data_IF_779713592418
#
_entry.id   IF_779713592418
#
_cell.length_a   1.000
_cell.length_b   1.000
_cell.length_c   1.000
_cell.angle_alpha   90.00
_cell.angle_beta   90.00
_cell.angle_gamma   90.00
#
_symmetry.space_group_name_H-M   'P 1'
#
loop_
_entity.id
_entity.type
_entity.pdbx_description
1 polymer ?
#
# COMPACT_ATOMS: atom_id res chain seq x y z
N UNK A 1 9.75 4.80 -20.52
CA UNK A 1 9.76 5.16 -19.13
C UNK A 1 8.84 5.08 -18.73
N UNK A 2 8.36 3.82 -17.40
CA UNK A 2 6.77 3.85 -16.58
C UNK A 2 6.57 4.97 -15.63
N UNK A 3 5.48 5.40 -15.80
CA UNK A 3 5.41 6.64 -14.82
C UNK A 3 4.58 6.19 -13.73
N UNK A 4 5.21 6.53 -12.71
CA UNK A 4 4.79 6.37 -11.52
C UNK A 4 4.14 7.56 -11.08
N UNK A 5 2.39 7.11 -10.38
CA UNK A 5 2.18 8.42 -9.58
C UNK A 5 1.90 8.29 -7.77
N UNK A 6 2.11 9.03 -7.33
CA UNK A 6 1.87 8.97 -5.60
C UNK A 6 0.52 8.52 -5.47
N UNK A 7 0.49 7.26 -4.72
CA UNK A 7 -1.50 6.52 -4.40
C UNK A 7 -1.13 6.46 -2.83
N UNK A 8 -2.34 6.81 -2.27
CA UNK A 8 -1.89 6.41 -0.56
C UNK A 8 -2.93 4.62 -0.63
N UNK A 9 -1.94 3.96 0.18
CA UNK A 9 -2.17 3.19 0.56
C UNK A 9 -3.09 2.72 1.97
N UNK A 10 -4.18 2.73 2.12
CA UNK A 10 -4.71 2.39 3.51
C UNK A 10 -5.02 1.29 3.74
N UNK A 11 -4.62 0.46 4.92
CA UNK A 11 -4.73 -0.91 5.10
C UNK A 11 -5.00 -0.90 6.96
N UNK A 12 -5.29 -2.02 7.39
CA UNK A 12 -4.90 -2.38 8.72
C UNK A 12 -3.83 -3.32 9.20
N UNK A 13 -2.70 -2.74 10.25
CA UNK A 13 -1.66 -3.29 10.23
C UNK A 13 -1.84 -4.26 11.76
N UNK A 14 -2.32 -5.42 11.88
CA UNK A 14 -2.33 -6.32 12.95
C UNK A 14 -3.80 -5.57 13.57
N UNK A 15 -4.54 -5.26 13.41
CA UNK A 15 -5.65 -4.36 13.42
C UNK A 15 -6.26 -3.14 13.55
N UNK A 16 -4.69 -2.46 13.53
CA UNK A 16 -4.15 -1.01 13.36
C UNK A 16 -4.93 -0.50 12.06
N UNK A 17 -5.82 0.87 12.25
CA UNK A 17 -5.43 1.61 10.64
C UNK A 17 -4.68 2.01 10.40
N UNK A 18 -3.89 1.99 9.56
CA UNK A 18 -2.68 2.53 8.83
C UNK A 18 -2.82 3.28 7.73
N UNK A 19 -2.26 4.28 7.09
CA UNK A 19 -1.63 4.44 5.91
C UNK A 19 -0.37 4.75 5.39
N UNK A 20 0.10 4.60 4.17
CA UNK A 20 1.74 4.80 3.68
C UNK A 20 1.14 4.79 2.52
N UNK A 21 2.39 6.51 1.96
CA UNK A 21 2.54 6.67 0.40
C UNK A 21 3.41 5.87 -0.33
N UNK A 22 2.67 5.44 -1.20
CA UNK A 22 3.91 4.32 -2.26
C UNK A 22 3.64 4.98 -3.65
N UNK A 23 4.98 5.30 -4.61
CA UNK A 23 5.06 5.31 -5.60
C UNK A 23 4.24 4.02 -6.33
N UNK A 24 3.37 3.77 -7.52
CA UNK A 24 2.45 2.88 -7.96
C UNK A 24 2.48 3.13 -9.51
N UNK A 25 2.70 2.41 -10.42
CA UNK A 25 1.99 2.57 -11.55
C UNK A 25 0.98 2.85 -11.90
N UNK A 26 0.11 1.90 -10.64
CA UNK A 26 -1.40 1.94 -11.25
C UNK A 26 -1.89 1.53 -9.54
N UNK A 27 -3.27 2.09 -9.39
CA UNK A 27 -3.75 1.72 -8.14
C UNK A 27 -3.97 0.35 -7.64
N UNK A 28 -3.05 -0.86 -7.97
CA UNK A 28 -3.36 -1.75 -7.79
C UNK A 28 -3.15 -2.34 -6.24
N UNK A 29 -4.08 -3.62 -6.03
CA UNK A 29 -3.94 -4.04 -4.67
C UNK A 29 -2.51 -5.28 -4.70
N UNK A 30 -2.32 -5.47 -5.49
CA UNK A 30 -0.96 -6.57 -5.49
C UNK A 30 -0.04 -5.46 -5.38
N UNK A 31 0.52 -4.22 -6.53
CA UNK A 31 1.42 -3.08 -6.50
C UNK A 31 1.57 -2.92 -4.72
N UNK A 32 0.26 -2.69 -4.21
CA UNK A 32 0.41 -2.10 -2.73
C UNK A 32 1.11 -2.75 -2.08
N UNK A 33 0.29 -4.38 -1.88
CA UNK A 33 0.93 -5.40 -0.94
C UNK A 33 2.44 -5.63 -1.06
N UNK A 34 2.63 -5.51 -2.19
CA UNK A 34 4.49 -5.84 -2.76
C UNK A 34 5.00 -4.37 -1.80
N UNK A 35 4.49 -3.35 -2.04
CA UNK A 35 5.12 -1.88 -1.50
C UNK A 35 4.78 -2.14 0.29
N UNK A 36 3.55 -2.61 0.99
CA UNK A 36 3.79 -2.82 2.09
C UNK A 36 4.56 -4.07 2.83
N UNK A 37 4.63 -4.79 2.02
CA UNK A 37 6.11 -5.98 1.88
C UNK A 37 7.06 -6.11 2.33
N UNK A 38 7.96 -4.82 1.69
CA UNK A 38 8.95 -3.94 2.44
C UNK A 38 9.51 -3.57 3.19
N UNK A 39 8.21 -3.44 3.89
CA UNK A 39 8.19 -2.03 4.76
C UNK A 39 8.12 -2.53 6.47
N UNK A 40 7.21 -4.10 6.15
CA UNK A 40 6.38 -5.26 7.09
C UNK A 40 7.56 -5.83 7.06
N UNK A 41 6.94 -6.89 8.80
CA UNK A 41 7.54 -8.26 8.61
C UNK A 41 6.54 -8.99 8.24
N UNK A 42 7.22 -10.08 7.73
CA UNK A 42 6.11 -11.00 7.23
C UNK A 42 4.96 -11.97 8.65
N UNK A 43 5.46 -11.13 9.95
CA UNK A 43 4.56 -11.78 10.90
C UNK A 43 3.14 -11.01 10.99
N UNK A 44 3.16 -9.71 10.60
CA UNK A 44 2.11 -8.56 10.45
C UNK A 44 1.07 -9.07 9.41
N UNK A 45 0.41 -9.01 9.74
CA UNK A 45 -1.25 -9.13 9.55
C UNK A 45 -1.52 -7.87 8.63
N UNK A 46 -1.90 -7.72 7.32
CA UNK A 46 -1.90 -6.85 6.57
C UNK A 46 -3.43 -7.28 6.17
N UNK A 47 -4.54 -6.10 6.63
CA UNK A 47 -5.50 -6.60 5.91
C UNK A 47 -6.58 -5.37 5.12
N UNK A 48 -7.96 -5.26 5.09
CA UNK A 48 -8.48 -4.06 4.39
C UNK A 48 -7.59 -3.47 3.54
N UNK A 49 -7.00 -3.44 2.62
CA UNK A 49 -5.86 -2.90 2.08
C UNK A 49 -6.96 -1.93 0.90
N UNK A 50 -6.58 -0.27 0.81
CA UNK A 50 -7.61 0.24 -0.19
C UNK A 50 -6.25 1.28 -0.76
N UNK A 51 -6.55 1.13 -2.37
CA UNK A 51 -5.43 2.12 -2.96
C UNK A 51 -6.04 3.21 -3.59
N UNK A 52 -5.95 4.54 -3.20
CA UNK A 52 -6.71 5.86 -3.46
C UNK A 52 -5.63 6.49 -4.04
N UNK A 53 -5.52 7.28 -5.05
CA UNK A 53 -4.49 8.22 -6.02
C UNK A 53 -4.67 9.58 -4.81
N UNK A 54 -3.28 10.14 -4.15
CA UNK A 54 -3.28 11.16 -3.96
C UNK A 54 -3.94 12.09 -4.53
N UNK A 55 -4.45 13.12 -4.25
CA UNK A 55 -5.02 14.48 -5.09
C UNK A 55 -4.15 15.36 -4.62
#
# INVERSE_FOLDING_TARGET
>A
MTATTKYVIKYKLNGERRFEFAQLTSNSVEEAKQALAKIHDASDEITDINVSKAL
#
